data_IF_949078406130
#
_entry.id   IF_949078406130
#
_cell.length_a   1.000
_cell.length_b   1.000
_cell.length_c   1.000
_cell.angle_alpha   90.00
_cell.angle_beta   90.00
_cell.angle_gamma   90.00
#
_symmetry.space_group_name_H-M   'P 1'
#
loop_
_entity.id
_entity.type
_entity.pdbx_description
1 polymer ?
#
# COMPACT_ATOMS: atom_id res chain seq x y z
N UNK A 1 3.13 -2.49 16.12
CA UNK A 1 1.62 -2.44 16.25
C UNK A 1 1.05 -3.07 14.98
N UNK A 2 0.07 -3.73 15.40
CA UNK A 2 -0.54 -4.76 13.73
C UNK A 2 -2.33 -4.90 14.33
N UNK A 3 -2.78 -4.59 12.91
CA UNK A 3 -3.80 -4.88 13.08
C UNK A 3 -4.35 -6.03 11.95
N UNK A 4 -5.44 -6.97 12.26
CA UNK A 4 -5.96 -8.07 11.04
C UNK A 4 -7.44 -7.91 11.22
N UNK A 5 -7.65 -7.90 9.70
CA UNK A 5 -8.83 -7.60 9.59
C UNK A 5 -9.31 -9.18 8.38
N UNK A 6 -10.20 -9.73 9.61
CA UNK A 6 -10.55 -11.11 8.84
C UNK A 6 -11.75 -10.74 7.65
N UNK A 7 -11.86 -12.12 7.14
CA UNK A 7 -12.80 -12.02 5.80
C UNK A 7 -14.05 -11.81 5.93
N UNK A 8 -14.97 -11.35 6.97
CA UNK A 8 -16.20 -10.82 7.36
C UNK A 8 -15.85 -9.24 7.81
N UNK A 9 -14.93 -9.36 7.90
CA UNK A 9 -14.38 -7.72 8.58
C UNK A 9 -13.88 -6.51 7.69
N UNK A 10 -15.12 -5.65 8.02
CA UNK A 10 -15.23 -4.19 7.26
C UNK A 10 -14.73 -3.35 8.35
N UNK A 11 -13.77 -2.41 7.78
CA UNK A 11 -13.48 -0.81 8.19
C UNK A 11 -13.58 0.15 7.14
N UNK A 12 -14.25 0.77 7.51
CA UNK A 12 -14.84 2.39 7.22
C UNK A 12 -14.10 3.69 8.22
N UNK A 13 -13.19 4.22 7.23
CA UNK A 13 -12.33 5.15 8.16
C UNK A 13 -10.43 4.75 7.74
N UNK A 14 -9.80 5.50 8.59
CA UNK A 14 -8.26 5.78 8.65
C UNK A 14 -7.48 4.05 9.44
N UNK A 15 -6.78 3.82 8.82
CA UNK A 15 -5.95 2.23 9.05
C UNK A 15 -4.74 3.24 9.14
N UNK A 16 -3.76 3.17 10.37
CA UNK A 16 -2.40 3.48 10.18
C UNK A 16 -1.41 1.99 11.85
N UNK A 17 -1.00 1.54 11.00
CA UNK A 17 -0.39 0.59 12.30
C UNK A 17 1.15 0.18 11.29
N UNK A 18 1.68 -0.89 11.91
CA UNK A 18 3.53 -1.13 10.92
C UNK A 18 3.14 -2.36 10.52
N UNK A 19 2.11 -3.22 10.86
CA UNK A 19 1.75 -4.72 10.17
C UNK A 19 0.14 -4.24 9.99
N UNK A 20 -0.24 -4.53 8.58
CA UNK A 20 -1.40 -4.58 8.25
C UNK A 20 -1.79 -6.21 7.53
N UNK A 21 -3.12 -6.98 8.01
CA UNK A 21 -3.08 -7.67 7.24
C UNK A 21 -5.13 -8.39 6.79
N UNK A 22 -4.96 -7.35 5.39
CA UNK A 22 -6.46 -7.88 5.18
C UNK A 22 -6.76 -9.06 4.72
N UNK A 23 -7.81 -9.79 5.06
CA UNK A 23 -9.02 -10.98 4.50
C UNK A 23 -10.02 -9.93 4.10
N UNK A 24 -10.70 -8.75 4.71
CA UNK A 24 -12.27 -8.63 4.26
C UNK A 24 -12.11 -6.91 3.54
N UNK A 25 -12.85 -6.17 3.95
CA UNK A 25 -13.24 -4.79 3.51
C UNK A 25 -12.47 -3.59 4.20
N UNK A 26 -11.91 -3.03 3.85
CA UNK A 26 -11.18 -1.64 4.08
C UNK A 26 -11.70 -0.36 3.11
N UNK A 27 -12.48 0.32 3.48
CA UNK A 27 -12.96 1.58 2.78
C UNK A 27 -12.17 3.17 3.44
N UNK A 28 -11.09 3.68 3.07
CA UNK A 28 -10.52 4.52 3.90
C UNK A 28 -8.51 4.63 3.47
N UNK A 29 -8.00 5.46 3.92
CA UNK A 29 -6.43 5.76 3.72
C UNK A 29 -5.91 4.38 4.73
N UNK A 30 -4.93 4.16 4.29
CA UNK A 30 -3.99 2.34 4.84
C UNK A 30 -2.57 3.11 4.92
N UNK A 31 -2.31 3.83 6.32
CA UNK A 31 -0.64 3.90 6.48
C UNK A 31 0.00 2.30 7.04
N UNK A 32 1.06 1.78 6.18
CA UNK A 32 1.61 0.81 7.19
C UNK A 32 2.95 0.74 6.81
N UNK A 33 3.73 -0.04 7.55
CA UNK A 33 5.25 -0.10 6.89
C UNK A 33 5.26 -1.67 6.24
N UNK A 34 4.15 -2.63 6.22
CA UNK A 34 3.97 -3.47 5.71
C UNK A 34 2.26 -3.79 5.60
N UNK A 35 1.40 -4.02 4.30
CA UNK A 35 0.20 -4.21 3.93
C UNK A 35 0.25 -5.58 3.44
N UNK A 36 -0.37 -6.88 3.84
CA UNK A 36 -0.78 -8.06 3.37
C UNK A 36 -2.36 -8.11 2.97
N UNK A 37 -2.46 -8.29 1.26
CA UNK A 37 -3.96 -8.53 0.96
C UNK A 37 -4.06 -9.72 0.76
N UNK A 38 -5.16 -10.31 1.42
CA UNK A 38 -5.10 -11.91 1.37
C UNK A 38 -6.90 -11.73 0.60
N UNK A 39 -6.74 -12.97 -0.01
CA UNK A 39 -8.05 -13.32 -0.42
C UNK A 39 -9.25 -13.20 0.32
N UNK A 40 -10.54 -12.97 0.02
CA UNK A 40 -10.83 -12.55 -1.09
C UNK A 40 -10.94 -10.27 -0.56
N UNK A 41 -10.10 -10.09 -0.08
CA UNK A 41 -9.66 -8.78 0.54
C UNK A 41 -10.38 -7.72 -0.38
N UNK A 42 -10.96 -6.47 -0.33
CA UNK A 42 -11.05 -5.70 -1.14
C UNK A 42 -10.83 -4.69 -0.06
N UNK A 43 -9.74 -3.24 -0.49
CA UNK A 43 -9.45 -2.47 -0.18
C UNK A 43 -9.93 -0.84 -1.62
N UNK A 44 -11.14 0.11 -0.77
CA UNK A 44 -10.84 1.28 -1.54
C UNK A 44 -10.91 2.16 -0.82
N UNK A 45 -9.58 2.81 -1.56
CA UNK A 45 -8.61 4.31 -0.83
C UNK A 45 -7.64 4.30 -1.23
N UNK A 46 -6.85 5.11 -0.35
CA UNK A 46 -5.02 5.43 -0.47
C UNK A 46 -4.26 4.83 0.48
N UNK A 47 -3.50 3.75 -0.55
CA UNK A 47 -2.25 3.39 0.84
C UNK A 47 -1.37 3.98 0.36
N UNK A 48 -0.60 3.73 1.59
CA UNK A 48 1.04 3.91 1.34
C UNK A 48 1.27 3.55 2.44
N UNK A 49 2.46 2.51 1.63
CA UNK A 49 3.37 1.25 2.82
C UNK A 49 4.50 1.33 1.96
N UNK A 50 5.63 0.96 3.05
CA UNK A 50 6.85 0.60 3.06
C UNK A 50 7.08 -0.54 1.62
N UNK A 51 6.15 -1.58 2.17
CA UNK A 51 6.30 -3.09 1.17
C UNK A 51 4.89 -3.73 1.61
N UNK A 52 4.48 -4.04 0.56
CA UNK A 52 2.91 -4.53 0.11
C UNK A 52 3.35 -6.03 -0.56
N UNK A 53 2.23 -7.12 -0.23
CA UNK A 53 2.14 -8.03 -0.48
C UNK A 53 0.83 -8.35 -0.81
N UNK A 54 0.67 -8.95 -2.07
CA UNK A 54 -1.01 -9.27 -2.49
C UNK A 54 -1.54 -10.58 -3.41
N UNK A 55 -2.22 -11.15 -2.45
CA UNK A 55 -2.56 -12.75 -2.97
C UNK A 55 -3.34 -12.67 -3.98
N UNK A 56 -3.30 -13.75 -4.36
CA UNK A 56 -4.36 -13.85 -5.79
C UNK A 56 -6.10 -13.68 -5.35
N UNK A 57 -6.29 -12.93 -6.01
CA UNK A 57 -7.65 -12.34 -5.80
C UNK A 57 -8.29 -11.26 -4.44
N UNK A 58 -7.10 -10.52 -3.82
CA UNK A 58 -6.99 -9.97 -3.59
C UNK A 58 -7.30 -8.30 -4.21
N UNK A 59 -7.94 -7.17 -4.13
CA UNK A 59 -8.82 -6.15 -5.03
C UNK A 59 -8.29 -5.16 -4.24
N UNK A 60 -7.83 -3.70 -5.10
CA UNK A 60 -7.22 -2.59 -4.64
C UNK A 60 -7.71 -1.54 -5.69
N UNK A 61 -8.84 -0.66 -5.20
CA UNK A 61 -9.20 0.45 -6.05
C UNK A 61 -8.74 1.81 -5.27
N UNK A 62 -7.47 2.34 -5.83
CA UNK A 62 -7.34 3.82 -5.19
C UNK A 62 -5.94 3.77 -5.51
N UNK A 63 -5.17 4.99 -4.74
CA UNK A 63 -3.84 5.17 -4.87
C UNK A 63 -3.16 4.58 -4.42
N UNK A 64 -2.06 3.72 -4.87
CA UNK A 64 -1.08 3.12 -4.37
C UNK A 64 0.13 3.50 -4.65
N UNK A 65 0.62 3.73 -3.58
CA UNK A 65 2.17 4.55 -2.84
C UNK A 65 3.06 3.14 -2.21
N UNK A 66 4.00 2.78 -2.90
CA UNK A 66 5.13 1.21 -2.63
C UNK A 66 6.40 1.96 -2.07
N UNK A 67 7.05 1.77 -1.37
CA UNK A 67 8.26 2.30 -1.36
C UNK A 67 8.80 3.90 -0.79
N UNK A 68 7.40 4.78 -0.31
CA UNK A 68 8.07 5.88 -0.15
C UNK A 68 7.62 6.14 1.55
N UNK A 69 8.14 7.33 2.28
CA UNK A 69 8.50 6.97 3.22
C UNK A 69 6.78 7.43 3.90
N UNK A 70 6.36 6.48 5.21
CA UNK A 70 5.02 6.63 5.90
C UNK A 70 5.05 8.54 6.53
N UNK A 71 3.96 8.69 6.06
CA UNK A 71 3.60 10.31 6.58
C UNK A 71 3.72 10.91 7.33
N UNK A 72 4.71 10.22 8.74
CA UNK A 72 5.59 10.89 9.37
C UNK A 72 6.71 11.90 8.85
N UNK A 73 6.73 11.80 7.32
CA UNK A 73 7.85 12.09 6.38
C UNK A 73 7.56 12.54 5.54
N UNK A 74 6.44 13.54 5.42
CA UNK A 74 6.19 14.18 4.44
C UNK A 74 6.23 15.79 4.34
N UNK A 75 7.78 15.98 4.80
CA UNK A 75 8.50 17.06 4.64
C UNK A 75 9.42 16.88 4.35
N UNK A 76 10.41 16.27 3.04
CA UNK A 76 11.25 16.71 2.14
C UNK A 76 11.42 16.27 0.68
N UNK A 77 11.82 16.46 -0.12
CA UNK A 77 11.61 16.68 -1.79
C UNK A 77 12.46 15.55 -1.93
N UNK A 78 12.53 15.09 -3.23
CA UNK A 78 13.49 14.91 -4.12
C UNK A 78 12.94 14.01 -5.49
N UNK A 79 13.73 14.73 -6.82
CA UNK A 79 13.58 14.64 -8.64
C UNK A 79 14.37 13.42 -8.64
N UNK A 80 13.93 13.11 -9.67
CA UNK A 80 15.11 12.52 -10.67
C UNK A 80 15.55 11.03 -10.44
N UNK A 81 15.71 10.05 -11.40
CA UNK A 81 16.36 10.21 -12.92
C UNK A 81 15.84 9.01 -13.40
N UNK A 82 14.78 8.73 -14.67
CA UNK A 82 15.69 7.81 -15.40
C UNK A 82 15.44 8.32 -16.95
N UNK A 83 16.50 9.02 -17.51
CA UNK A 83 16.94 8.55 -18.52
C UNK A 83 17.68 8.26 -18.60
N UNK A 84 18.53 7.07 -19.53
CA UNK A 84 19.70 6.65 -20.27
C UNK A 84 18.48 6.08 -21.60
N UNK A 85 18.21 7.06 -22.72
CA UNK A 85 18.26 7.27 -24.21
C UNK A 85 19.71 6.72 -24.60
N UNK A 86 20.18 5.20 -25.18
CA UNK A 86 20.80 4.84 -26.20
C UNK A 86 22.11 5.21 -26.54
N UNK A 87 23.02 4.14 -26.52
CA UNK A 87 23.40 4.16 -28.09
C UNK A 87 24.30 2.64 -28.00
N UNK A 88 24.03 1.84 -29.01
CA UNK A 88 24.81 1.48 -30.32
C UNK A 88 26.45 1.94 -30.33
N UNK A 89 27.29 1.56 -30.40
CA UNK A 89 27.87 0.33 -31.67
C UNK A 89 28.85 -0.27 -31.38
N UNK A 90 29.36 -1.25 -31.96
CA UNK A 90 30.36 -1.69 -32.73
C UNK A 90 31.90 -1.22 -32.86
#
# INVERSE_FOLDING_TARGET
RHVIVGTDGKILGDVTAQIVVCGGVIEGNVCADMLEVLAPAFIKGDIRAKKMIVEEGGRIEGLCVIGGATEEAAEEEQEEDDEDGKKSKK
#
